data_IF_548162279825
#
_entry.id   IF_548162279825
#
_cell.length_a   1.000
_cell.length_b   1.000
_cell.length_c   1.000
_cell.angle_alpha   90.00
_cell.angle_beta   90.00
_cell.angle_gamma   90.00
#
_symmetry.space_group_name_H-M   'P 1'
#
loop_
_entity.id
_entity.type
_entity.pdbx_description
1 polymer ?
#
# COMPACT_ATOMS: atom_id res chain seq x y z
N UNK A 1 16.56 -0.79 2.42
CA UNK A 1 15.78 -0.20 1.33
C UNK A 1 16.64 -0.57 0.03
N UNK A 2 15.66 -1.78 -0.69
CA UNK A 2 16.07 -1.92 -2.16
C UNK A 2 16.36 -0.97 -2.87
N UNK A 3 16.99 -0.53 -3.73
CA UNK A 3 17.92 0.47 -4.32
C UNK A 3 16.84 0.33 -6.17
N UNK A 4 16.71 1.47 -6.66
CA UNK A 4 16.06 0.88 -8.26
C UNK A 4 16.85 -0.11 -9.11
N UNK A 5 18.33 -0.57 -8.75
CA UNK A 5 19.14 -1.25 -9.13
C UNK A 5 18.44 -2.96 -9.01
N UNK A 6 17.68 -2.94 -7.90
CA UNK A 6 17.41 -4.27 -7.11
C UNK A 6 16.13 -4.74 -8.27
N UNK A 7 15.47 -3.36 -8.50
CA UNK A 7 13.89 -3.84 -9.75
C UNK A 7 14.58 -4.35 -10.66
N UNK A 8 15.64 -3.53 -11.25
CA UNK A 8 16.36 -4.07 -12.74
C UNK A 8 17.46 -5.35 -12.59
N UNK A 9 17.56 -5.95 -11.60
CA UNK A 9 18.31 -7.44 -11.21
C UNK A 9 17.14 -8.61 -11.23
N UNK A 10 15.50 -8.10 -10.59
CA UNK A 10 14.64 -8.64 -10.57
C UNK A 10 14.03 -9.30 -11.98
N UNK A 11 13.97 -7.61 -12.75
CA UNK A 11 13.79 -7.90 -14.14
C UNK A 11 14.33 -8.93 -15.29
N UNK A 12 15.79 -8.84 -15.05
CA UNK A 12 16.93 -9.62 -15.89
C UNK A 12 16.70 -11.02 -15.33
N UNK A 13 16.47 -11.37 -14.16
CA UNK A 13 16.66 -12.82 -13.66
C UNK A 13 14.77 -13.33 -14.17
N UNK A 14 13.60 -12.50 -14.88
CA UNK A 14 12.73 -12.96 -15.16
C UNK A 14 12.38 -12.68 -16.50
N UNK A 15 13.10 -13.54 -17.99
CA UNK A 15 12.66 -13.33 -19.15
C UNK A 15 11.94 -13.25 -19.16
N UNK A 16 10.83 -12.26 -20.17
CA UNK A 16 9.78 -12.50 -20.86
C UNK A 16 8.88 -12.27 -19.93
N UNK A 17 8.88 -12.08 -18.60
CA UNK A 17 7.81 -11.01 -18.04
C UNK A 17 8.12 -10.00 -17.54
N UNK A 18 6.94 -8.92 -16.87
CA UNK A 18 7.15 -7.82 -16.31
C UNK A 18 6.89 -8.03 -14.82
N UNK A 19 8.19 -7.21 -13.92
CA UNK A 19 8.32 -7.18 -12.79
C UNK A 19 7.37 -5.51 -12.41
N UNK A 20 6.46 -5.47 -11.45
CA UNK A 20 5.29 -4.37 -11.55
C UNK A 20 5.62 -4.34 -10.12
N UNK A 21 6.23 -3.12 -9.50
CA UNK A 21 6.67 -2.99 -8.49
C UNK A 21 5.36 -2.08 -7.86
N UNK A 22 5.30 -2.51 -6.05
CA UNK A 22 3.72 -2.61 -6.05
C UNK A 22 4.30 -1.22 -4.95
N UNK A 23 3.46 0.08 -4.96
CA UNK A 23 4.08 1.34 -3.80
C UNK A 23 2.39 1.52 -3.23
N UNK A 24 3.02 1.48 -1.96
CA UNK A 24 1.34 1.80 -0.93
C UNK A 24 1.95 2.95 -0.05
N UNK A 25 1.00 4.16 0.09
CA UNK A 25 1.01 4.81 0.74
C UNK A 25 -0.26 5.28 1.77
N UNK A 26 -0.29 5.40 3.17
CA UNK A 26 -1.51 5.88 3.89
C UNK A 26 -0.54 6.84 4.76
N UNK A 27 -1.82 7.78 4.80
CA UNK A 27 -1.36 8.75 5.86
C UNK A 27 -3.11 9.28 6.41
N UNK A 28 -2.65 9.87 7.40
CA UNK A 28 -4.38 9.99 8.54
C UNK A 28 -5.43 11.30 7.74
N UNK A 29 -6.02 11.05 7.15
CA UNK A 29 -7.20 12.32 6.77
C UNK A 29 -8.34 12.13 7.49
N UNK A 30 -9.10 13.52 7.17
CA UNK A 30 -9.85 13.47 7.88
C UNK A 30 -11.21 13.04 7.01
N UNK A 31 -12.03 12.08 7.06
CA UNK A 31 -13.13 11.69 6.30
C UNK A 31 -14.30 12.59 6.00
N UNK A 32 -14.49 13.50 7.28
CA UNK A 32 -15.80 14.15 7.05
C UNK A 32 -15.27 15.59 7.53
N UNK A 33 -16.31 16.87 6.89
CA UNK A 33 -16.12 18.28 6.58
C UNK A 33 -16.57 17.99 8.16
N UNK A 34 -17.39 18.07 8.13
CA UNK A 34 -18.20 18.19 9.69
C UNK A 34 -18.29 17.05 10.43
N UNK A 35 -17.22 16.85 11.34
CA UNK A 35 -17.21 15.35 11.95
C UNK A 35 -16.19 14.76 12.30
N UNK A 36 -15.39 14.69 13.69
CA UNK A 36 -14.29 13.88 13.82
C UNK A 36 -13.98 12.81 14.18
N UNK A 37 -14.15 11.93 12.54
CA UNK A 37 -13.77 11.06 11.99
C UNK A 37 -12.43 10.74 11.17
N UNK A 38 -11.50 10.31 11.68
CA UNK A 38 -10.46 10.11 11.18
C UNK A 38 -10.41 8.77 10.48
N UNK A 39 -9.75 8.45 9.06
CA UNK A 39 -9.51 6.82 8.84
C UNK A 39 -8.38 7.03 8.26
N UNK A 40 -7.00 6.30 7.92
CA UNK A 40 -6.01 6.03 7.62
C UNK A 40 -6.07 5.17 6.08
N UNK A 41 -6.20 5.99 4.61
CA UNK A 41 -6.59 5.66 3.34
C UNK A 41 -5.30 5.18 3.10
N UNK A 42 -5.61 3.72 2.34
CA UNK A 42 -4.19 3.19 1.46
C UNK A 42 -4.06 3.51 0.34
N UNK A 43 -3.60 4.21 -0.53
CA UNK A 43 -3.62 4.45 -1.83
C UNK A 43 -2.15 3.34 -2.27
N UNK A 44 -2.81 2.76 -3.76
CA UNK A 44 -2.19 1.68 -4.55
C UNK A 44 -1.13 2.21 -5.81
N UNK A 45 -0.25 2.23 -6.02
CA UNK A 45 0.91 2.81 -7.39
C UNK A 45 1.41 1.94 -7.92
N UNK A 46 1.83 1.74 -9.27
CA UNK A 46 2.95 0.89 -9.30
C UNK A 46 4.01 1.85 -9.81
N UNK A 47 5.21 0.76 -9.66
CA UNK A 47 6.63 1.64 -9.80
C UNK A 47 7.24 1.84 -11.34
N UNK A 48 6.06 1.63 -12.18
CA UNK A 48 6.68 1.05 -13.70
C UNK A 48 5.52 2.99 -14.20
N UNK A 49 5.34 3.39 -13.20
CA UNK A 49 4.65 4.70 -13.87
C UNK A 49 5.93 5.96 -13.81
N UNK A 50 6.15 6.96 -14.76
CA UNK A 50 6.94 7.90 -14.92
C UNK A 50 6.69 8.29 -13.46
N UNK A 51 7.64 9.18 -12.77
CA UNK A 51 7.49 10.05 -11.73
C UNK A 51 6.11 10.92 -12.14
N UNK A 52 6.36 11.80 -13.19
CA UNK A 52 5.38 13.04 -13.31
C UNK A 52 4.28 12.49 -13.63
N UNK A 53 4.00 11.28 -13.81
CA UNK A 53 2.07 10.99 -13.82
C UNK A 53 1.99 10.45 -12.13
N UNK A 54 2.67 9.78 -11.76
CA UNK A 54 2.24 9.47 -10.65
C UNK A 54 1.93 10.64 -9.55
N UNK A 55 3.20 11.30 -9.53
CA UNK A 55 2.37 12.88 -8.89
C UNK A 55 1.31 13.46 -9.57
N UNK A 56 1.16 13.07 -10.60
CA UNK A 56 -0.35 14.28 -10.83
C UNK A 56 -1.64 13.99 -10.87
N UNK A 57 -2.38 13.93 -10.10
CA UNK A 57 -3.61 13.76 -9.62
C UNK A 57 -4.45 14.01 -10.71
N UNK A 58 -4.86 14.25 -11.77
CA UNK A 58 -5.27 14.09 -12.94
C UNK A 58 -5.17 13.00 -13.59
N UNK A 59 -4.02 12.01 -13.48
CA UNK A 59 -4.10 11.12 -14.36
C UNK A 59 -3.96 9.88 -13.70
N UNK A 60 -4.46 9.71 -12.72
CA UNK A 60 -5.08 8.74 -11.88
C UNK A 60 -4.14 7.77 -11.80
N UNK A 61 -2.53 8.07 -11.97
CA UNK A 61 -1.86 7.42 -11.28
C UNK A 61 -1.81 6.12 -10.05
N UNK A 62 -2.62 6.55 -8.71
CA UNK A 62 -2.46 6.49 -7.83
C UNK A 62 -4.38 5.79 -7.67
N UNK A 63 -4.60 4.53 -6.95
CA UNK A 63 -6.27 4.18 -6.96
C UNK A 63 -6.49 3.92 -5.29
N UNK A 64 -7.22 4.52 -4.58
CA UNK A 64 -7.64 4.31 -3.01
C UNK A 64 -7.88 2.86 -2.50
N UNK A 65 -7.29 2.25 -2.36
CA UNK A 65 -7.37 0.55 -1.83
C UNK A 65 -8.54 0.19 -0.75
N UNK A 66 -8.31 0.92 0.41
CA UNK A 66 -9.31 0.73 1.66
C UNK A 66 -8.91 1.87 2.67
N UNK A 67 -9.82 2.03 3.58
CA UNK A 67 -9.75 2.53 4.35
C UNK A 67 -9.35 2.29 5.97
N UNK A 68 -8.18 2.47 6.33
CA UNK A 68 -7.84 1.58 7.90
C UNK A 68 -8.68 2.13 9.14
N UNK A 69 -9.13 1.34 10.28
CA UNK A 69 -9.69 1.81 11.28
C UNK A 69 -8.45 2.45 12.23
N UNK A 70 -8.91 3.65 12.54
CA UNK A 70 -7.87 4.57 13.26
C UNK A 70 -8.78 4.41 14.90
N UNK A 71 -8.53 3.35 15.17
CA UNK A 71 -8.40 2.88 17.06
C UNK A 71 -7.63 3.99 17.03
N UNK A 72 -8.07 4.38 18.88
CA UNK A 72 -7.15 4.90 19.87
C UNK A 72 -6.83 4.36 20.92
N UNK A 73 -7.49 3.23 20.89
CA UNK A 73 -7.28 2.02 21.86
C UNK A 73 -7.52 2.88 23.41
N UNK A 74 -8.14 3.91 24.03
CA UNK A 74 -8.02 4.50 24.82
C UNK A 74 -8.22 3.40 26.68
N UNK A 75 -9.13 2.61 26.33
CA UNK A 75 -8.78 1.59 27.15
C UNK A 75 -7.25 0.91 27.72
N UNK A 76 -6.62 1.44 26.37
CA UNK A 76 -5.12 0.31 27.19
C UNK A 76 -4.12 1.54 27.92
N UNK A 77 -3.96 1.32 28.72
CA UNK A 77 -3.44 2.33 29.96
C UNK A 77 -2.33 2.54 29.47
N UNK A 78 -1.34 1.57 29.32
CA UNK A 78 0.03 1.86 28.87
C UNK A 78 0.26 1.93 27.36
N UNK A 79 1.09 3.00 27.58
CA UNK A 79 1.48 3.68 26.23
C UNK A 79 2.14 2.93 25.06
N UNK A 80 2.99 1.92 25.73
CA UNK A 80 3.90 0.94 24.75
C UNK A 80 3.33 -0.15 24.61
N UNK A 81 2.45 -1.10 24.96
CA UNK A 81 1.25 -1.99 24.76
C UNK A 81 0.55 -1.18 23.37
N UNK A 82 -0.44 -0.06 23.82
CA UNK A 82 -1.32 0.59 23.30
C UNK A 82 0.03 1.07 21.69
N UNK A 83 0.71 1.30 21.33
CA UNK A 83 1.68 1.12 20.46
C UNK A 83 1.37 0.10 19.64
N UNK A 84 1.88 -0.86 20.30
CA UNK A 84 2.22 -2.22 19.77
C UNK A 84 0.98 -2.59 19.11
N UNK A 85 -0.07 -2.67 20.03
CA UNK A 85 -1.24 -3.04 19.43
C UNK A 85 -1.76 -2.04 17.93
N UNK A 86 -1.27 -1.07 18.08
CA UNK A 86 -2.38 -0.15 16.42
C UNK A 86 -0.76 -0.85 15.64
N UNK A 87 -0.01 -0.84 15.83
CA UNK A 87 0.93 -1.30 14.64
C UNK A 87 0.62 -2.91 14.32
N UNK A 88 -0.05 -3.42 15.15
CA UNK A 88 -0.49 -5.04 15.32
C UNK A 88 -1.58 -4.72 14.25
N UNK A 89 -2.21 -3.92 14.55
CA UNK A 89 -4.15 -3.93 13.85
C UNK A 89 -3.51 -3.25 12.74
N UNK A 90 -2.46 -2.46 12.38
CA UNK A 90 -1.98 -1.92 10.88
C UNK A 90 -1.44 -2.67 9.97
N UNK A 91 -1.03 -3.73 10.66
CA UNK A 91 -0.27 -4.52 9.79
C UNK A 91 -1.07 -6.23 9.43
N UNK A 92 -1.99 -6.16 10.90
CA UNK A 92 -3.01 -7.49 10.38
C UNK A 92 -4.26 -6.71 9.29
N UNK A 93 -4.72 -5.44 8.84
CA UNK A 93 -5.34 -4.99 8.15
C UNK A 93 -4.36 -5.18 6.55
N UNK A 94 -3.19 -4.57 6.39
CA UNK A 94 -2.28 -4.81 5.42
C UNK A 94 -2.36 -5.94 4.87
N UNK A 95 -1.70 -7.36 5.90
CA UNK A 95 -1.49 -8.23 5.28
C UNK A 95 -3.21 -9.01 4.53
N UNK A 96 -4.26 -8.37 5.39
CA UNK A 96 -5.26 -8.83 4.90
C UNK A 96 -5.77 -8.12 3.20
N UNK A 97 -5.15 -6.92 2.96
CA UNK A 97 -5.68 -5.95 2.05
C UNK A 97 -4.83 -6.84 0.63
N UNK A 98 -3.42 -7.52 1.01
CA UNK A 98 -2.22 -7.82 0.00
C UNK A 98 -2.28 -9.17 0.04
N UNK A 99 -3.36 -9.85 0.82
CA UNK A 99 -3.42 -11.51 0.18
C UNK A 99 -3.79 -11.91 -0.85
N UNK A 100 -3.92 -11.30 -1.86
CA UNK A 100 -3.88 -11.84 -3.43
C UNK A 100 -2.83 -11.66 -4.09
N UNK A 101 -1.68 -10.49 -3.59
CA UNK A 101 -0.40 -10.28 -4.28
C UNK A 101 0.32 -11.58 -3.61
N UNK A 102 0.51 -11.76 -2.59
CA UNK A 102 1.30 -13.10 -2.27
C UNK A 102 1.42 -14.47 -3.43
N UNK A 103 0.36 -14.79 -3.73
CA UNK A 103 0.32 -15.51 -5.13
C UNK A 103 0.72 -15.20 -6.43
N UNK A 104 0.16 -13.96 -6.63
CA UNK A 104 0.34 -13.06 -7.70
C UNK A 104 1.88 -12.87 -8.01
N UNK A 105 2.71 -12.65 -6.86
CA UNK A 105 4.20 -12.31 -6.45
C UNK A 105 4.93 -13.63 -6.84
N UNK A 106 4.46 -14.80 -6.58
CA UNK A 106 5.07 -16.14 -6.32
C UNK A 106 4.99 -16.39 -7.98
N UNK A 107 3.64 -16.66 -8.11
CA UNK A 107 3.61 -17.57 -9.11
C UNK A 107 3.30 -16.15 -10.83
N UNK A 108 3.02 -15.38 -10.47
CA UNK A 108 3.06 -14.17 -11.33
C UNK A 108 1.48 -14.49 -11.77
N UNK A 109 1.17 -13.59 -12.77
CA UNK A 109 -0.62 -13.01 -13.29
C UNK A 109 -0.20 -13.25 -14.89
N UNK A 110 -0.86 -13.53 -15.78
CA UNK A 110 -0.65 -13.21 -16.86
C UNK A 110 -1.83 -11.80 -17.09
N UNK A 111 -0.60 -10.52 -17.47
CA UNK A 111 -1.26 -9.26 -17.84
C UNK A 111 -2.29 -9.04 -19.01
N UNK A 112 -3.46 -8.80 -18.73
CA UNK A 112 -4.08 -8.92 -20.29
C UNK A 112 -3.74 -7.58 -20.98
N UNK A 113 -3.34 -7.74 -22.39
CA UNK A 113 -3.20 -6.80 -23.24
C UNK A 113 -4.50 -5.77 -23.34
N UNK A 114 -4.50 -4.32 -23.46
CA UNK A 114 -5.55 -3.78 -23.54
C UNK A 114 -5.97 -3.24 -25.08
#
# INVERSE_FOLDING_TARGET
>A
MHTGDWWWEMQARKPGATVVPILLSSDRTQVTVFGSKTAYPVYLTIGNLPKDIRRKPSCGGQVLLAYLPASKLKHVACVASRRRMLANLFHFCLRKILEPLETAGTEGIVMRDG
#
